data_IF_512025023436
#
_entry.id   IF_512025023436
#
_cell.length_a   1.000
_cell.length_b   1.000
_cell.length_c   1.000
_cell.angle_alpha   90.00
_cell.angle_beta   90.00
_cell.angle_gamma   90.00
#
_symmetry.space_group_name_H-M   'P 1'
#
loop_
_entity.id
_entity.type
_entity.pdbx_description
1 polymer ?
#
# COMPACT_ATOMS: atom_id res chain seq x y z
N UNK A 1 20.97 -25.89 -42.59
CA UNK A 1 20.89 -25.01 -42.14
C UNK A 1 20.86 -24.80 -40.47
N UNK A 2 21.19 -24.81 -39.94
CA UNK A 2 21.51 -25.06 -38.17
C UNK A 2 21.60 -23.67 -37.70
N UNK A 3 20.42 -23.65 -36.75
CA UNK A 3 20.06 -22.30 -35.72
C UNK A 3 20.48 -22.68 -34.58
N UNK A 4 21.27 -21.36 -34.01
CA UNK A 4 21.87 -21.44 -33.00
C UNK A 4 21.48 -21.46 -31.32
N UNK A 5 21.79 -22.43 -30.37
CA UNK A 5 20.92 -22.57 -29.17
C UNK A 5 20.78 -21.53 -28.44
N UNK A 6 20.17 -20.99 -28.07
CA UNK A 6 20.39 -19.46 -26.54
C UNK A 6 20.39 -20.18 -25.54
N UNK A 7 21.45 -20.21 -25.02
CA UNK A 7 22.02 -19.38 -23.65
C UNK A 7 22.04 -19.87 -22.71
N UNK A 8 21.97 -20.60 -22.17
CA UNK A 8 22.07 -21.22 -20.29
C UNK A 8 22.10 -19.56 -19.30
N UNK A 9 21.02 -19.15 -18.79
CA UNK A 9 21.29 -18.43 -17.66
C UNK A 9 21.36 -19.38 -16.07
N UNK A 10 22.12 -19.74 -16.03
CA UNK A 10 21.79 -20.58 -14.72
C UNK A 10 22.21 -20.89 -13.92
N UNK A 11 23.12 -19.16 -13.87
CA UNK A 11 23.63 -18.71 -11.94
C UNK A 11 22.99 -17.69 -11.14
N UNK A 12 22.57 -16.88 -11.77
CA UNK A 12 21.65 -16.08 -11.31
C UNK A 12 19.84 -16.20 -10.80
N UNK A 13 19.69 -17.29 -11.49
CA UNK A 13 18.31 -17.61 -11.25
C UNK A 13 17.92 -17.97 -10.04
N UNK A 14 19.44 -19.02 -9.50
CA UNK A 14 18.92 -19.78 -8.36
C UNK A 14 19.74 -19.03 -7.49
N UNK A 15 19.77 -17.81 -7.54
CA UNK A 15 19.53 -17.16 -5.81
C UNK A 15 18.73 -15.91 -5.94
N UNK A 16 18.19 -15.18 -7.15
CA UNK A 16 17.09 -14.47 -7.31
C UNK A 16 15.73 -15.80 -6.84
N UNK A 17 15.29 -16.90 -7.27
CA UNK A 17 14.13 -17.47 -6.87
C UNK A 17 14.05 -17.43 -5.36
N UNK A 18 14.99 -18.32 -4.43
CA UNK A 18 14.96 -17.67 -3.15
C UNK A 18 14.95 -16.36 -2.14
N UNK A 19 15.26 -15.40 -3.15
CA UNK A 19 14.97 -14.55 -2.27
C UNK A 19 13.31 -13.73 -3.15
N UNK A 20 13.18 -13.87 -4.18
CA UNK A 20 11.92 -13.83 -4.62
C UNK A 20 10.61 -14.41 -3.81
N UNK A 21 11.00 -16.13 -3.29
CA UNK A 21 10.28 -17.02 -2.50
C UNK A 21 10.11 -16.35 -1.23
N UNK A 22 11.14 -16.12 -0.30
CA UNK A 22 11.63 -15.49 0.54
C UNK A 22 10.42 -13.89 0.99
N UNK A 23 10.99 -12.98 -0.14
CA UNK A 23 10.02 -11.56 -0.45
C UNK A 23 8.49 -12.05 -0.23
N UNK A 24 7.89 -12.98 -1.27
CA UNK A 24 6.86 -13.66 -1.23
C UNK A 24 6.28 -14.06 -0.16
N UNK A 25 7.14 -15.14 0.62
CA UNK A 25 6.55 -15.73 2.00
C UNK A 25 6.54 -14.49 2.66
N UNK A 26 7.12 -13.75 3.43
CA UNK A 26 7.39 -12.67 4.12
C UNK A 26 5.91 -11.60 3.76
N UNK A 27 5.95 -11.25 2.25
CA UNK A 27 4.52 -10.54 2.12
C UNK A 27 2.99 -11.77 2.45
N UNK A 28 2.96 -12.83 2.06
CA UNK A 28 1.96 -13.55 2.49
C UNK A 28 1.84 -13.63 3.95
N UNK A 29 3.15 -14.04 4.65
CA UNK A 29 2.92 -14.14 6.11
C UNK A 29 2.45 -12.50 6.87
N UNK A 30 2.86 -11.34 6.07
CA UNK A 30 2.55 -9.95 6.34
C UNK A 30 1.41 -9.80 6.22
N UNK A 31 0.51 -10.38 4.84
CA UNK A 31 -0.36 -9.96 4.83
C UNK A 31 -1.75 -11.21 5.74
N UNK A 32 -1.13 -12.44 6.18
CA UNK A 32 -2.00 -13.16 7.14
C UNK A 32 -1.75 -12.58 8.66
N UNK A 33 -0.81 -12.29 9.00
CA UNK A 33 -0.77 -11.44 10.30
C UNK A 33 -1.67 -9.83 9.96
N UNK A 34 -1.66 -9.20 9.34
CA UNK A 34 -2.33 -7.80 8.85
C UNK A 34 -4.08 -8.37 9.02
N UNK A 35 -4.58 -9.71 8.37
CA UNK A 35 -5.60 -9.75 8.36
C UNK A 35 -6.26 -9.96 9.73
N UNK A 36 -5.75 -9.60 10.85
CA UNK A 36 -6.57 -9.60 12.54
C UNK A 36 -6.43 -8.37 12.69
N UNK A 37 -5.88 -7.31 11.91
CA UNK A 37 -6.08 -5.69 12.74
C UNK A 37 -5.25 -4.67 12.34
N UNK A 38 -5.36 -4.35 10.70
CA UNK A 38 -4.76 -3.66 9.94
C UNK A 38 -4.89 -2.45 10.20
N UNK A 39 -4.09 -2.12 11.16
CA UNK A 39 -3.50 -0.32 11.55
C UNK A 39 -2.34 -0.03 10.58
N UNK A 40 -3.57 0.41 9.34
CA UNK A 40 -2.30 1.56 8.31
C UNK A 40 -1.63 2.22 9.40
N UNK A 41 -0.19 2.57 9.27
CA UNK A 41 0.63 3.30 9.50
C UNK A 41 0.71 4.69 8.84
N UNK A 42 1.53 5.60 9.49
CA UNK A 42 1.83 6.82 8.93
C UNK A 42 3.34 6.37 8.37
N UNK A 43 3.89 6.55 7.40
CA UNK A 43 4.56 6.12 6.62
C UNK A 43 4.76 5.49 5.60
N UNK A 44 3.52 3.92 5.75
CA UNK A 44 2.89 3.16 4.83
C UNK A 44 3.01 3.49 3.14
N UNK A 45 2.93 3.15 2.16
CA UNK A 45 2.48 3.18 1.02
C UNK A 45 1.53 2.52 0.44
N UNK A 46 0.73 2.82 -0.14
CA UNK A 46 -0.90 2.68 -0.31
C UNK A 46 -1.15 2.35 -1.70
N UNK A 47 -1.47 1.16 -2.32
CA UNK A 47 -2.38 1.04 -3.62
C UNK A 47 -3.95 1.76 -3.49
N UNK A 48 -4.47 2.11 -4.14
CA UNK A 48 -5.84 2.73 -3.91
C UNK A 48 -6.33 1.67 -5.10
N UNK A 49 -7.40 0.84 -5.20
CA UNK A 49 -7.91 0.56 -5.61
C UNK A 49 -9.22 -0.18 -5.64
N UNK A 50 -10.41 0.01 -6.20
CA UNK A 50 -11.80 -0.45 -5.65
C UNK A 50 -12.63 0.21 -4.89
N UNK A 51 -11.99 0.94 -4.64
CA UNK A 51 -12.65 1.71 -3.01
C UNK A 51 -12.09 1.03 -1.80
N UNK A 52 -11.02 0.60 -1.72
CA UNK A 52 -10.02 0.07 -0.87
C UNK A 52 -8.54 0.72 -0.83
N UNK A 53 -7.41 0.62 -0.34
CA UNK A 53 -6.66 1.07 0.02
C UNK A 53 -6.09 -0.14 0.75
N UNK A 54 -4.82 -0.57 0.38
CA UNK A 54 -3.93 -2.38 0.61
C UNK A 54 -2.54 -1.17 0.72
N UNK A 55 -1.78 -1.89 1.99
CA UNK A 55 -0.84 -1.34 1.69
C UNK A 55 0.38 -1.93 0.93
N UNK A 56 1.14 -1.68 0.10
CA UNK A 56 2.12 -2.30 -0.73
C UNK A 56 3.73 -1.91 0.06
N UNK A 57 4.84 -2.71 -1.01
CA UNK A 57 5.82 -2.00 -0.41
C UNK A 57 6.41 -0.52 -1.14
N UNK A 58 6.76 0.31 -0.97
CA UNK A 58 6.89 1.84 -1.42
C UNK A 58 7.93 1.57 -2.91
N UNK A 59 8.65 0.94 -3.21
CA UNK A 59 9.42 0.14 -4.23
C UNK A 59 8.07 -0.11 -5.66
N UNK A 60 7.40 -0.66 -5.11
CA UNK A 60 6.06 -1.37 -5.89
C UNK A 60 5.49 -0.28 -6.93
N UNK A 61 5.60 -0.44 -8.05
CA UNK A 61 4.72 0.02 -9.12
C UNK A 61 3.43 0.60 -8.89
N UNK A 62 2.95 -0.23 -7.75
CA UNK A 62 1.24 -0.14 -7.47
C UNK A 62 1.36 1.05 -6.49
N UNK A 63 2.42 1.61 -5.47
CA UNK A 63 2.35 2.56 -4.63
C UNK A 63 2.02 3.35 -5.35
N UNK A 64 0.93 4.18 -5.14
CA UNK A 64 0.10 5.77 -5.91
C UNK A 64 0.10 6.26 -4.89
N UNK A 65 0.08 6.34 -3.49
CA UNK A 65 0.28 6.93 -2.44
C UNK A 65 0.85 6.56 -1.03
N UNK A 66 1.22 7.47 -0.47
CA UNK A 66 1.99 7.41 1.33
C UNK A 66 1.13 8.15 1.89
N UNK A 67 0.74 7.03 3.33
CA UNK A 67 0.30 7.95 4.19
C UNK A 67 1.44 8.96 5.04
N UNK A 68 0.13 10.12 5.07
CA UNK A 68 1.04 10.94 5.91
C UNK A 68 1.06 11.40 7.74
N UNK A 69 -0.52 10.59 7.23
CA UNK A 69 -1.24 11.30 8.78
C UNK A 69 -2.29 10.18 8.77
N UNK A 70 -2.87 9.97 9.93
CA UNK A 70 -4.14 9.20 10.46
C UNK A 70 -4.66 9.88 11.45
N UNK A 71 -6.10 10.17 11.23
CA UNK A 71 -7.02 11.12 12.01
C UNK A 71 -8.07 10.06 12.27
N UNK A 72 -8.68 9.61 14.07
CA UNK A 72 -9.52 9.03 14.35
C UNK A 72 -10.67 9.96 14.32
N UNK A 73 -11.86 9.36 14.70
CA UNK A 73 -13.42 9.93 15.09
C UNK A 73 -13.37 11.26 14.12
N UNK A 74 -12.92 10.85 12.72
CA UNK A 74 -13.34 12.21 12.30
C UNK A 74 -14.76 11.57 10.63
N UNK A 75 -15.44 11.98 10.80
CA UNK A 75 -16.48 11.90 9.77
C UNK A 75 -15.70 11.69 8.31
N UNK A 76 -16.60 10.68 7.45
CA UNK A 76 -15.95 10.50 5.99
C UNK A 76 -15.97 12.04 5.57
N UNK A 77 -17.27 12.31 5.09
CA UNK A 77 -17.44 13.61 4.41
C UNK A 77 -16.86 15.07 4.75
N UNK A 78 -16.45 14.78 5.98
CA UNK A 78 -15.03 15.97 6.91
C UNK A 78 -13.69 15.41 6.80
N UNK A 79 -12.99 13.80 5.98
CA UNK A 79 -11.64 13.97 5.87
C UNK A 79 -10.98 14.28 5.05
N UNK A 80 -11.24 15.02 3.99
CA UNK A 80 -10.03 16.04 2.86
C UNK A 80 -10.46 17.16 3.78
N UNK A 81 -11.06 17.71 4.26
CA UNK A 81 -10.92 19.46 4.79
C UNK A 81 -9.98 18.98 6.25
N UNK A 82 -10.21 17.73 6.84
CA UNK A 82 -9.76 17.77 8.53
C UNK A 82 -7.92 17.12 7.88
N UNK A 83 -7.86 15.98 6.80
CA UNK A 83 -6.57 16.10 6.46
C UNK A 83 -5.71 17.04 6.09
N UNK A 84 -6.26 18.15 5.36
CA UNK A 84 -5.76 19.63 4.57
C UNK A 84 -5.56 20.06 5.82
N UNK A 85 -5.88 20.21 6.74
CA UNK A 85 -6.26 21.13 8.01
C UNK A 85 -4.64 20.81 9.11
N UNK A 86 -4.55 19.64 9.14
CA UNK A 86 -3.73 19.15 9.96
C UNK A 86 -2.65 18.72 9.16
N UNK A 87 -2.63 18.20 7.84
CA UNK A 87 -1.40 17.64 7.00
C UNK A 87 -1.31 19.17 5.79
N UNK A 88 -0.95 20.18 5.45
CA UNK A 88 -1.32 20.70 4.38
C UNK A 88 -0.31 20.33 2.93
N UNK A 89 0.47 19.14 2.85
CA UNK A 89 0.57 18.11 1.85
C UNK A 89 -0.45 17.23 1.29
N UNK A 90 -1.38 17.05 2.31
CA UNK A 90 -2.40 15.90 1.64
C UNK A 90 -3.07 16.76 0.37
N UNK A 91 -2.65 14.93 -0.48
CA UNK A 91 -3.25 15.51 -1.72
C UNK A 91 -4.54 14.48 -2.26
N UNK A 92 -4.81 13.44 -0.99
CA UNK A 92 -5.90 13.07 -1.11
C UNK A 92 -6.56 12.16 0.44
N UNK A 93 -7.38 11.75 0.81
CA UNK A 93 -8.29 11.20 1.74
C UNK A 93 -8.38 9.86 1.89
N UNK A 94 -8.52 8.85 2.46
CA UNK A 94 -9.31 7.63 2.56
C UNK A 94 -9.91 7.53 3.96
N UNK A 95 -11.40 6.73 4.14
CA UNK A 95 -11.97 6.46 4.97
C UNK A 95 -13.07 4.94 4.52
N UNK A 96 -13.07 4.27 5.26
CA UNK A 96 -13.66 2.87 4.63
C UNK A 96 -15.28 3.43 5.21
N UNK A 97 -15.37 4.13 5.53
CA UNK A 97 -17.00 4.82 6.07
C UNK A 97 -17.38 5.13 4.78
N UNK A 98 -16.95 5.70 3.74
CA UNK A 98 -17.67 6.16 2.81
C UNK A 98 -18.58 7.58 3.10
N UNK A 99 -19.72 7.53 2.60
CA UNK A 99 -21.17 8.19 2.85
C UNK A 99 -21.51 8.40 4.34
N UNK A 100 -21.26 7.66 5.29
CA UNK A 100 -21.35 7.42 5.74
C UNK A 100 -21.09 8.70 6.92
N UNK A 101 -22.21 8.71 7.75
CA UNK A 101 -22.12 10.20 8.69
C UNK A 101 -21.27 9.69 10.56
N UNK A 102 -21.37 8.67 10.49
CA UNK A 102 -20.71 7.57 11.56
C UNK A 102 -18.80 8.29 11.52
N UNK A 103 -18.35 8.10 12.77
CA UNK A 103 -17.02 9.07 12.39
C UNK A 103 -16.01 7.58 12.39
N UNK A 104 -14.99 7.60 11.66
CA UNK A 104 -14.12 6.61 11.32
C UNK A 104 -12.84 7.22 11.39
N UNK A 105 -11.77 6.13 11.10
CA UNK A 105 -10.64 6.46 10.73
C UNK A 105 -10.45 6.93 9.49
N UNK A 106 -9.42 8.09 9.21
CA UNK A 106 -9.30 8.60 8.06
C UNK A 106 -7.72 8.58 7.84
N UNK A 107 -7.76 8.23 6.80
CA UNK A 107 -6.17 8.17 6.23
C UNK A 107 -5.51 9.40 5.46
N UNK A 108 -4.82 10.19 5.56
CA UNK A 108 -4.07 11.27 4.78
C UNK A 108 -2.72 10.89 4.46
N UNK A 109 -2.99 11.33 2.79
CA UNK A 109 -2.59 10.54 2.06
C UNK A 109 -1.72 11.66 1.21
N UNK A 110 -0.52 11.35 0.90
CA UNK A 110 0.07 12.46 0.03
C UNK A 110 0.90 11.13 -1.64
N UNK A 111 0.43 11.78 -2.70
CA UNK A 111 0.81 11.03 -3.78
C UNK A 111 2.56 10.72 -3.48
N UNK A 112 2.43 9.38 -3.91
CA UNK A 112 4.27 9.02 -3.86
C UNK A 112 5.14 9.02 -4.60
#
# INVERSE_FOLDING_TARGET
MSAPPPRSSAPLARVLLPLAAVVIVVGVVGLLLLGRGSSVAVGDCVAAGDGEVVVVDCGDAAATFRVIGVLDDVRPVDSQPACLAAFPRTTASYSEGGLSAEPAQVLCLVAA
#
